data_IF_113215695105
#
_entry.id   IF_113215695105
#
_cell.length_a   1.000
_cell.length_b   1.000
_cell.length_c   1.000
_cell.angle_alpha   90.00
_cell.angle_beta   90.00
_cell.angle_gamma   90.00
#
_symmetry.space_group_name_H-M   'P 1'
#
loop_
_entity.id
_entity.type
_entity.pdbx_description
1 polymer ?
#
# COMPACT_ATOMS: atom_id res chain seq x y z
N UNK A 1 -20.76 -10.01 2.38
CA UNK A 1 -19.82 -9.70 3.22
C UNK A 1 -18.75 -8.49 3.02
N UNK A 2 -19.14 -7.55 4.18
CA UNK A 2 -18.16 -6.56 3.68
C UNK A 2 -16.44 -6.55 4.34
N UNK A 3 -15.76 -6.45 3.85
CA UNK A 3 -14.41 -7.00 4.11
C UNK A 3 -14.12 -5.18 5.38
N UNK A 4 -13.61 -5.24 6.46
CA UNK A 4 -13.38 -4.50 7.46
C UNK A 4 -12.25 -3.25 6.82
N UNK A 5 -11.93 -3.31 5.82
CA UNK A 5 -11.33 -1.97 5.42
C UNK A 5 -9.45 -2.34 5.44
N UNK A 6 -9.37 -3.14 6.62
CA UNK A 6 -8.16 -2.79 7.14
C UNK A 6 -6.93 -3.78 6.81
N UNK A 7 -6.92 -3.99 5.77
CA UNK A 7 -5.98 -4.60 4.54
C UNK A 7 -4.95 -3.87 4.39
N UNK A 8 -5.41 -2.36 4.21
CA UNK A 8 -4.13 -1.42 3.61
C UNK A 8 -3.21 -0.98 4.22
N UNK A 9 -4.64 -0.85 5.77
CA UNK A 9 -4.09 0.17 6.96
C UNK A 9 -2.68 -0.93 7.83
N UNK A 10 -2.69 -2.24 7.88
CA UNK A 10 -2.10 -3.38 7.98
C UNK A 10 -0.93 -3.02 7.16
N UNK A 11 -0.61 -3.36 5.57
CA UNK A 11 0.36 -2.79 4.94
C UNK A 11 1.04 -1.87 4.99
N UNK A 12 0.07 -0.81 4.86
CA UNK A 12 1.02 0.92 5.56
C UNK A 12 1.99 0.27 6.35
N UNK A 13 1.43 0.13 7.99
CA UNK A 13 2.19 -0.06 9.05
C UNK A 13 3.46 -0.81 8.93
N UNK A 14 3.23 -1.81 8.43
CA UNK A 14 4.28 -2.74 8.43
C UNK A 14 5.39 -2.45 7.19
N UNK A 15 5.08 -1.38 6.44
CA UNK A 15 6.28 -0.71 5.14
C UNK A 15 6.79 0.66 6.15
N UNK A 16 5.74 1.50 6.85
CA UNK A 16 6.65 2.11 7.84
C UNK A 16 7.01 1.99 8.88
N UNK A 17 7.30 0.98 9.26
CA UNK A 17 8.15 0.02 10.50
C UNK A 17 9.49 -0.36 9.83
N UNK A 18 9.32 -0.65 8.41
CA UNK A 18 10.64 -0.95 7.83
C UNK A 18 11.69 -0.09 7.22
N UNK A 19 11.01 1.16 7.44
CA UNK A 19 11.67 3.13 6.72
C UNK A 19 11.08 2.88 5.46
N UNK A 20 10.32 2.14 4.71
CA UNK A 20 10.16 1.54 3.30
C UNK A 20 9.01 2.72 2.47
N UNK A 21 9.03 3.20 1.32
CA UNK A 21 8.20 3.90 0.32
C UNK A 21 7.02 2.98 -0.11
N UNK A 22 5.69 3.48 -0.19
CA UNK A 22 4.69 3.00 -0.69
C UNK A 22 3.90 4.43 -1.53
N UNK A 23 3.03 3.38 -1.86
CA UNK A 23 2.09 4.90 -2.65
C UNK A 23 1.09 4.18 -3.75
N UNK A 24 0.04 5.14 -4.74
CA UNK A 24 -0.46 4.45 -5.33
C UNK A 24 -0.90 5.30 -6.49
N UNK A 25 -0.72 4.74 -7.61
CA UNK A 25 -0.89 5.34 -9.24
C UNK A 25 -2.80 4.84 -9.13
N UNK A 26 -3.61 6.29 -9.51
CA UNK A 26 -4.66 5.99 -10.01
C UNK A 26 -4.90 6.34 -11.48
N UNK A 27 -5.83 5.59 -12.45
CA UNK A 27 -6.59 6.57 -13.41
C UNK A 27 -7.94 6.28 -13.83
N UNK A 28 -8.73 7.13 -13.84
CA UNK A 28 -10.20 6.79 -13.30
C UNK A 28 -10.52 5.93 -14.88
N UNK A 29 -11.56 5.05 -14.31
CA UNK A 29 -11.60 4.28 -15.68
C UNK A 29 -10.90 2.90 -16.28
N UNK A 30 -9.42 3.14 -15.61
CA UNK A 30 -8.52 2.35 -16.16
C UNK A 30 -7.90 1.55 -14.93
N UNK A 31 -8.27 2.07 -13.85
CA UNK A 31 -8.18 1.51 -11.99
C UNK A 31 -6.86 1.74 -11.54
N UNK A 32 -6.32 1.04 -10.59
CA UNK A 32 -5.21 1.49 -9.62
C UNK A 32 -3.98 0.78 -9.43
N UNK A 33 -3.25 1.13 -9.17
CA UNK A 33 -1.62 0.56 -8.79
C UNK A 33 -1.57 0.51 -7.04
N UNK A 34 -1.13 -0.01 -6.84
CA UNK A 34 -0.62 0.59 -5.34
C UNK A 34 0.57 -0.39 -5.29
N UNK A 35 1.86 0.20 -4.82
CA UNK A 35 3.21 -0.67 -4.72
C UNK A 35 3.85 0.23 -3.34
N UNK A 36 5.00 -0.84 -3.16
CA UNK A 36 5.55 -0.40 -2.23
C UNK A 36 7.33 -0.88 -2.48
N UNK A 37 7.94 -0.48 -1.79
CA UNK A 37 9.16 -0.33 -2.00
C UNK A 37 9.80 -0.65 0.00
N UNK A 38 11.15 -1.59 -0.04
CA UNK A 38 12.02 -2.12 1.30
C UNK A 38 13.02 -1.01 0.42
N UNK A 39 13.86 -0.53 0.88
CA UNK A 39 15.20 -0.37 1.00
C UNK A 39 16.12 -1.95 1.33
N UNK A 40 17.26 -1.95 0.67
CA UNK A 40 18.14 -3.15 1.26
C UNK A 40 18.69 -2.45 2.13
N UNK A 41 18.77 -2.43 3.45
CA UNK A 41 20.48 -2.62 4.00
C UNK A 41 21.53 -3.01 2.92
#
# INVERSE_FOLDING_TARGET
MTGTGLGLSIVKKIIELHGGSYGVTSEVGKGSVFWFQLDKL
#
